data_IF_994068517509
#
_entry.id   IF_994068517509
#
_cell.length_a   1.000
_cell.length_b   1.000
_cell.length_c   1.000
_cell.angle_alpha   90.00
_cell.angle_beta   90.00
_cell.angle_gamma   90.00
#
_symmetry.space_group_name_H-M   'P 1'
#
loop_
_entity.id
_entity.type
_entity.pdbx_description
1 polymer ?
#
# COMPACT_ATOMS: atom_id res chain seq x y z
N UNK A 1 14.93 -21.76 0.88
CA UNK A 1 15.23 -22.20 -0.02
C UNK A 1 14.57 -23.24 -0.07
N UNK A 2 14.69 -24.36 0.58
CA UNK A 2 14.24 -25.41 0.20
C UNK A 2 12.61 -25.36 0.50
N UNK A 3 12.03 -24.68 1.15
CA UNK A 3 10.45 -24.72 1.15
C UNK A 3 9.65 -23.54 0.11
N UNK A 4 10.67 -22.82 -0.45
CA UNK A 4 10.30 -22.03 -2.05
C UNK A 4 9.87 -23.30 -3.36
N UNK A 5 11.13 -23.98 -3.09
CA UNK A 5 11.16 -25.05 -4.43
C UNK A 5 10.16 -26.04 -4.23
N UNK A 6 10.18 -26.48 -2.69
CA UNK A 6 8.96 -27.69 -2.24
C UNK A 6 8.24 -26.98 -2.58
N UNK A 7 7.62 -25.95 -2.30
CA UNK A 7 6.06 -25.15 -2.59
C UNK A 7 5.98 -25.13 -4.36
N UNK A 8 6.81 -24.86 -5.03
CA UNK A 8 6.66 -24.98 -6.61
C UNK A 8 6.26 -26.53 -7.13
N UNK A 9 7.72 -27.21 -6.58
CA UNK A 9 7.50 -28.73 -6.66
C UNK A 9 5.75 -29.19 -6.42
N UNK A 10 5.09 -28.71 -5.42
CA UNK A 10 4.46 -29.67 -4.73
C UNK A 10 3.14 -28.61 -5.92
N UNK A 11 3.36 -27.62 -6.08
CA UNK A 11 1.99 -26.92 -7.15
C UNK A 11 2.08 -27.66 -8.41
N UNK A 12 3.33 -28.26 -9.25
CA UNK A 12 3.60 -28.86 -10.48
C UNK A 12 3.07 -30.38 -10.16
N UNK A 13 3.15 -31.00 -9.10
CA UNK A 13 2.56 -31.92 -8.23
C UNK A 13 0.94 -31.97 -9.02
N UNK A 14 0.25 -31.33 -7.72
CA UNK A 14 -0.95 -30.87 -7.59
C UNK A 14 -1.85 -30.62 -9.15
N UNK A 15 -0.92 -29.40 -10.55
CA UNK A 15 -1.83 -29.07 -11.45
C UNK A 15 -1.60 -30.26 -12.07
N UNK A 16 -0.54 -31.76 -11.98
CA UNK A 16 -0.34 -32.70 -12.77
C UNK A 16 -1.50 -34.04 -12.26
N UNK A 17 -2.03 -33.97 -10.80
CA UNK A 17 -2.80 -34.65 -10.34
C UNK A 17 -4.28 -34.45 -9.86
N UNK A 18 -4.51 -33.05 -9.95
CA UNK A 18 -5.62 -32.30 -10.17
C UNK A 18 -6.80 -32.13 -8.92
N UNK A 19 -5.58 -32.13 -7.40
CA UNK A 19 -6.52 -32.36 -6.40
C UNK A 19 -6.46 -31.10 -5.59
N UNK A 20 -7.60 -29.98 -5.75
CA UNK A 20 -7.38 -28.45 -4.99
C UNK A 20 -7.48 -28.65 -3.59
N UNK A 21 -7.76 -29.46 -3.10
CA UNK A 21 -8.00 -29.37 -1.28
C UNK A 21 -6.73 -29.96 -0.43
N UNK A 22 -5.52 -30.19 -1.10
CA UNK A 22 -4.31 -30.35 -0.31
C UNK A 22 -3.60 -28.94 -0.81
N UNK A 23 -3.74 -28.21 -1.36
CA UNK A 23 -3.06 -26.86 -2.00
C UNK A 23 -3.23 -25.81 -0.34
N UNK A 24 -4.43 -25.07 -0.02
CA UNK A 24 -4.47 -24.49 0.93
C UNK A 24 -3.92 -24.71 1.90
N UNK A 25 -3.83 -26.49 2.54
CA UNK A 25 -2.92 -26.61 3.59
C UNK A 25 -1.91 -25.78 3.57
N UNK A 26 -0.94 -26.74 2.04
CA UNK A 26 -0.05 -26.20 2.00
C UNK A 26 0.58 -24.53 1.79
N UNK A 27 -0.30 -24.17 1.80
CA UNK A 27 0.31 -22.55 1.74
C UNK A 27 0.21 -21.90 2.60
N UNK A 28 -0.98 -22.73 4.18
CA UNK A 28 -0.65 -22.61 5.42
C UNK A 28 0.51 -22.95 5.91
N UNK A 29 1.12 -23.87 5.71
CA UNK A 29 2.08 -24.40 5.86
C UNK A 29 3.34 -23.61 5.68
N UNK A 30 3.22 -23.57 4.66
CA UNK A 30 4.98 -22.78 3.65
C UNK A 30 4.64 -21.52 4.14
N UNK A 31 3.30 -20.52 4.65
CA UNK A 31 3.79 -19.52 5.12
C UNK A 31 3.86 -19.05 6.23
N UNK A 32 3.39 -20.61 7.52
CA UNK A 32 3.84 -20.36 8.71
C UNK A 32 5.71 -20.70 9.10
N UNK A 33 6.03 -21.46 8.06
CA UNK A 33 7.21 -21.29 7.98
C UNK A 33 8.09 -20.45 7.87
N UNK A 34 7.85 -19.35 6.41
CA UNK A 34 8.34 -18.21 5.91
C UNK A 34 8.42 -17.23 6.69
N UNK A 35 7.23 -17.38 7.65
CA UNK A 35 7.06 -16.46 8.68
C UNK A 35 8.11 -16.47 10.07
N UNK A 36 8.24 -17.79 10.20
CA UNK A 36 9.29 -18.05 11.47
C UNK A 36 10.94 -17.73 10.78
N UNK A 37 11.22 -18.27 9.48
CA UNK A 37 12.50 -17.69 9.12
C UNK A 37 12.74 -16.36 9.02
N UNK A 38 11.67 -15.28 7.85
CA UNK A 38 11.54 -14.31 7.81
C UNK A 38 10.33 -13.73 7.37
N UNK A 39 9.43 -12.76 7.92
CA UNK A 39 8.31 -12.43 7.72
C UNK A 39 8.07 -11.22 6.14
N UNK A 40 9.17 -11.06 5.92
CA UNK A 40 9.33 -10.62 4.48
C UNK A 40 9.87 -11.34 3.24
N UNK A 41 9.64 -12.22 3.71
CA UNK A 41 9.13 -13.30 2.63
C UNK A 41 7.90 -13.53 2.62
N UNK A 42 6.53 -13.31 3.54
CA UNK A 42 5.36 -13.64 3.14
C UNK A 42 4.93 -12.72 2.80
N UNK A 43 5.63 -11.21 2.72
CA UNK A 43 5.35 -9.73 2.35
C UNK A 43 5.37 -10.05 0.58
N UNK A 44 6.50 -11.03 -0.19
CA UNK A 44 6.81 -11.00 -1.05
C UNK A 44 6.21 -12.25 -1.39
N UNK A 45 5.55 -12.84 -0.73
CA UNK A 45 4.69 -14.04 -1.40
C UNK A 45 3.37 -14.07 -1.43
N UNK A 46 2.62 -12.54 -0.88
CA UNK A 46 1.76 -12.24 -1.01
C UNK A 46 1.66 -11.02 -2.31
N UNK A 47 2.90 -10.32 -2.38
CA UNK A 47 2.87 -9.33 -3.59
C UNK A 47 2.78 -10.70 -5.27
N UNK A 48 3.52 -11.94 -5.14
CA UNK A 48 3.26 -12.54 -5.77
C UNK A 48 2.24 -14.00 -5.82
N UNK A 49 1.04 -13.30 -5.30
CA UNK A 49 0.53 -14.06 -4.66
C UNK A 49 -1.13 -13.37 -5.56
N UNK A 50 -0.92 -11.74 -5.28
CA UNK A 50 -2.03 -11.27 -5.60
C UNK A 50 -2.38 -11.50 -7.32
N UNK A 51 -1.88 -12.09 -8.65
CA UNK A 51 -2.27 -12.81 -9.54
C UNK A 51 -3.63 -13.30 -9.40
N UNK A 52 -4.22 -13.54 -10.04
CA UNK A 52 -5.70 -13.71 -10.02
C UNK A 52 -5.24 -15.27 -10.70
N UNK A 53 -4.51 -15.21 -11.50
CA UNK A 53 -4.49 -16.94 -12.62
C UNK A 53 -4.04 -17.72 -11.75
N UNK A 54 -2.90 -17.18 -10.68
CA UNK A 54 -2.37 -18.54 -9.70
C UNK A 54 -3.03 -18.75 -8.24
N UNK A 55 -3.91 -18.08 -7.80
CA UNK A 55 -4.39 -18.67 -6.44
C UNK A 55 -5.94 -18.41 -6.72
N UNK A 56 -6.61 -19.51 -5.67
CA UNK A 56 -8.10 -19.55 -5.40
C UNK A 56 -8.28 -18.40 -4.58
N UNK A 57 -9.31 -18.05 -4.48
CA UNK A 57 -10.19 -16.87 -3.43
C UNK A 57 -9.69 -17.02 -2.12
N UNK A 58 -10.14 -18.32 -1.62
CA UNK A 58 -9.53 -18.60 -0.40
C UNK A 58 -8.61 -18.47 -0.26
N UNK A 59 -7.66 -18.81 -1.21
CA UNK A 59 -6.00 -18.84 -1.17
C UNK A 59 -5.56 -17.36 -0.56
N UNK A 60 -6.18 -16.40 -1.86
CA UNK A 60 -6.34 -15.23 -1.26
C UNK A 60 -6.39 -14.57 0.21
N UNK A 61 -7.90 -15.04 0.35
CA UNK A 61 -8.64 -14.34 1.76
C UNK A 61 -7.66 -14.90 2.70
N UNK A 62 -7.09 -15.73 2.61
CA UNK A 62 -5.88 -16.65 3.64
C UNK A 62 -4.54 -15.76 3.77
N UNK A 63 -4.20 -15.19 2.75
CA UNK A 63 -2.58 -14.67 2.90
C UNK A 63 -3.43 -13.26 2.93
N UNK A 64 -4.24 -12.36 2.68
CA UNK A 64 -4.50 -11.07 3.13
C UNK A 64 -4.58 -10.85 4.37
N UNK A 65 -4.61 -11.83 5.29
CA UNK A 65 -4.69 -11.85 6.97
C UNK A 65 -3.40 -11.68 7.30
N UNK A 66 -2.04 -11.37 6.63
CA UNK A 66 -0.97 -11.07 6.94
C UNK A 66 -0.49 -9.72 6.53
N UNK A 67 -1.73 -8.25 5.91
CA UNK A 67 -1.59 -7.33 5.87
C UNK A 67 -1.49 -6.17 6.81
N UNK A 68 -2.38 -7.07 8.32
CA UNK A 68 -2.63 -6.09 9.28
C UNK A 68 -2.41 -7.03 10.80
N UNK A 69 -1.40 -6.50 11.29
CA UNK A 69 -0.64 -6.87 12.81
C UNK A 69 -0.36 -8.45 12.47
N UNK A 70 0.37 -8.22 12.06
CA UNK A 70 2.18 -9.24 11.64
C UNK A 70 2.84 -9.25 12.98
N UNK A 71 3.23 -10.49 13.50
CA UNK A 71 3.59 -11.18 14.83
C UNK A 71 4.68 -10.54 14.83
N UNK A 72 5.48 -9.77 15.98
CA UNK A 72 6.58 -9.45 16.06
C UNK A 72 7.10 -9.85 16.92
N UNK A 73 8.83 -10.07 17.40
CA UNK A 73 9.32 -10.59 18.75
C UNK A 73 10.01 -8.66 19.17
N UNK A 74 10.21 -9.08 20.73
CA UNK A 74 10.53 -7.64 21.40
C UNK A 74 12.29 -7.29 20.81
N UNK A 75 13.04 -8.50 20.65
CA UNK A 75 13.91 -8.05 19.81
C UNK A 75 13.98 -7.12 18.62
N UNK A 76 13.05 -7.25 17.83
CA UNK A 76 12.55 -6.09 16.97
C UNK A 76 12.33 -4.60 17.14
N UNK A 77 12.53 -4.08 18.26
CA UNK A 77 11.71 -3.10 18.99
C UNK A 77 13.94 -2.27 19.48
N UNK A 78 13.87 -1.09 18.33
CA UNK A 78 15.04 -0.25 19.14
C UNK A 78 14.78 0.74 20.16
N UNK A 79 14.43 0.04 21.73
CA UNK A 79 14.31 0.77 22.76
C UNK A 79 15.10 1.86 22.82
N UNK A 80 16.71 1.90 22.52
CA UNK A 80 17.21 3.29 22.57
C UNK A 80 17.03 4.37 22.47
N UNK A 81 16.42 3.48 20.97
CA UNK A 81 15.36 4.84 20.35
C UNK A 81 14.54 5.46 20.26
N UNK A 82 13.81 4.97 21.13
CA UNK A 82 12.31 5.75 21.72
C UNK A 82 12.83 5.58 23.20
N UNK A 83 13.75 5.58 23.96
CA UNK A 83 14.67 6.51 25.15
C UNK A 83 15.27 8.00 24.36
N UNK A 84 15.80 7.66 23.44
CA UNK A 84 16.42 9.08 22.52
C UNK A 84 15.21 10.15 22.28
N UNK A 85 13.87 8.98 21.70
CA UNK A 85 12.50 10.10 21.09
C UNK A 85 12.09 11.01 22.87
N UNK A 86 12.04 10.07 23.54
CA UNK A 86 11.87 10.45 25.41
C UNK A 86 12.30 11.63 25.75
N UNK A 87 13.57 11.70 25.73
CA UNK A 87 14.65 12.70 25.98
C UNK A 87 14.74 13.79 25.44
N UNK A 88 15.03 14.13 23.84
CA UNK A 88 15.57 14.35 23.22
C UNK A 88 14.23 15.42 22.55
N UNK A 89 13.18 15.09 22.46
CA UNK A 89 11.82 15.65 21.42
C UNK A 89 10.75 15.66 22.81
N UNK A 90 10.46 15.45 23.73
CA UNK A 90 9.65 15.71 25.05
C UNK A 90 8.27 15.05 24.49
N UNK A 91 8.58 13.72 23.47
CA UNK A 91 7.49 13.12 23.46
C UNK A 91 7.67 12.01 24.33
N UNK A 92 6.44 11.54 24.93
CA UNK A 92 5.87 10.73 26.19
C UNK A 92 5.34 9.62 25.31
N UNK A 93 5.71 8.08 25.28
CA UNK A 93 5.07 6.98 25.20
C UNK A 93 4.30 6.87 25.98
N UNK A 94 2.50 6.33 25.69
CA UNK A 94 1.46 5.49 26.69
C UNK A 94 2.32 4.15 27.03
N UNK A 95 2.88 3.65 26.17
CA UNK A 95 3.06 2.17 26.14
C UNK A 95 4.67 2.16 25.52
N UNK A 96 5.36 1.10 25.86
CA UNK A 96 6.05 0.54 25.19
C UNK A 96 5.94 -0.19 24.16
N UNK A 97 4.74 -1.24 24.11
CA UNK A 97 4.38 -2.55 23.38
C UNK A 97 3.26 -1.29 22.60
N UNK A 98 4.25 -1.92 21.09
CA UNK A 98 3.40 -1.71 20.08
C UNK A 98 1.67 -1.78 20.26
N UNK A 99 1.27 -0.61 19.60
CA UNK A 99 -0.39 -0.57 19.03
C UNK A 99 -0.72 -1.56 17.65
N UNK A 100 0.11 -1.45 16.89
CA UNK A 100 -0.05 -2.21 15.66
C UNK A 100 1.55 -2.67 15.28
N UNK A 101 1.61 -3.86 14.10
CA UNK A 101 2.71 -4.12 13.93
C UNK A 101 2.42 -4.26 12.09
N UNK A 102 3.93 -3.88 11.64
CA UNK A 102 3.60 -3.66 9.84
C UNK A 102 4.51 -4.92 9.77
N UNK A 103 4.56 -4.97 8.17
CA UNK A 103 6.30 -6.07 8.24
C UNK A 103 7.84 -5.38 8.61
N UNK A 104 7.50 -4.38 7.97
CA UNK A 104 8.86 -3.00 8.55
C UNK A 104 9.04 -2.14 9.18
N UNK A 105 7.65 -2.42 10.32
CA UNK A 105 7.59 -1.02 11.41
C UNK A 105 6.48 -1.50 12.49
N UNK A 106 6.60 -0.61 13.37
CA UNK A 106 5.69 -0.78 14.96
C UNK A 106 5.42 0.47 14.56
N UNK A 107 4.18 0.38 15.36
CA UNK A 107 3.60 1.95 15.63
C UNK A 107 2.94 1.61 17.21
N UNK A 108 3.41 2.76 17.56
CA UNK A 108 2.86 3.36 19.43
C UNK A 108 2.31 4.55 19.43
N UNK A 109 2.01 4.81 19.81
CA UNK A 109 0.94 5.97 21.11
C UNK A 109 1.60 6.40 21.80
N UNK A 110 1.48 7.89 21.89
CA UNK A 110 2.45 8.72 22.63
C UNK A 110 1.96 10.20 22.86
N UNK A 111 2.53 11.24 23.70
CA UNK A 111 1.91 12.74 23.63
C UNK A 111 2.92 13.44 23.25
N UNK A 112 2.79 14.30 22.64
CA UNK A 112 3.77 15.61 23.07
C UNK A 112 3.96 16.47 24.02
N UNK A 113 4.99 17.47 23.69
CA UNK A 113 4.88 18.47 25.03
C UNK A 113 3.22 19.12 25.43
N UNK A 114 3.15 19.26 24.62
CA UNK A 114 1.14 20.16 24.78
C UNK A 114 -0.13 19.08 25.08
N UNK A 115 0.47 17.94 25.36
CA UNK A 115 -0.35 16.57 25.84
C UNK A 115 -1.04 16.19 24.71
N UNK A 116 -0.94 16.84 23.37
CA UNK A 116 -1.72 15.86 22.06
C UNK A 116 -0.82 14.90 21.71
N UNK A 117 -2.06 13.83 21.36
CA UNK A 117 -1.94 12.60 21.10
C UNK A 117 -0.91 12.57 19.57
N UNK A 118 -0.15 11.83 20.03
CA UNK A 118 0.65 11.70 18.47
C UNK A 118 0.86 9.81 18.04
N UNK A 119 1.35 9.53 16.87
CA UNK A 119 1.64 8.19 16.61
C UNK A 119 3.30 8.29 16.19
N UNK A 120 3.92 6.88 16.70
CA UNK A 120 4.93 6.77 16.47
C UNK A 120 5.62 5.61 15.44
N UNK A 121 5.71 5.79 14.43
CA UNK A 121 6.43 4.64 13.68
C UNK A 121 7.59 4.34 13.44
N UNK A 122 7.78 3.30 13.64
CA UNK A 122 9.25 2.97 13.71
C UNK A 122 9.30 1.44 12.98
N UNK A 123 10.94 1.93 12.69
CA UNK A 123 11.15 0.71 11.86
C UNK A 123 11.92 -0.24 12.96
N UNK A 124 11.41 -1.77 12.30
CA UNK A 124 11.73 -2.91 12.99
C UNK A 124 13.80 -2.76 12.82
N UNK A 125 14.18 -3.59 14.05
CA UNK A 125 15.75 -3.58 13.81
C UNK A 125 16.05 -4.51 13.05
N UNK A 126 17.53 -3.93 12.26
CA UNK A 126 17.59 -4.75 11.17
C UNK A 126 16.92 -5.38 9.75
N UNK A 127 15.69 -4.57 9.86
CA UNK A 127 14.58 -4.82 8.80
C UNK A 127 15.32 -4.84 7.18
N UNK A 128 16.01 -3.72 6.72
CA UNK A 128 16.80 -3.32 5.89
C UNK A 128 17.70 -4.73 5.30
N UNK A 129 18.72 -5.60 6.36
CA UNK A 129 19.60 -6.11 6.28
C UNK A 129 18.63 -7.55 6.09
N UNK A 130 17.55 -7.65 6.46
CA UNK A 130 16.85 -8.94 6.89
C UNK A 130 16.11 -8.88 5.01
N UNK A 131 15.08 -7.42 4.44
CA UNK A 131 14.96 -7.38 3.32
C UNK A 131 15.82 -7.57 2.22
N UNK A 132 16.96 -7.34 2.60
CA UNK A 132 17.99 -7.30 1.61
C UNK A 132 18.65 -8.75 1.21
N UNK A 133 18.51 -9.49 2.43
CA UNK A 133 19.00 -10.70 2.36
C UNK A 133 17.58 -12.09 1.57
N UNK A 134 16.76 -11.66 1.91
CA UNK A 134 15.50 -12.11 1.20
C UNK A 134 15.38 -12.33 0.22
N UNK A 135 15.52 -11.20 -0.65
CA UNK A 135 15.56 -10.12 -2.09
C UNK A 135 16.97 -11.35 -2.50
N UNK A 136 17.66 -11.14 -2.32
CA UNK A 136 18.76 -11.98 -3.15
C UNK A 136 18.77 -13.08 -2.93
N UNK A 137 18.50 -13.68 -1.71
CA UNK A 137 18.03 -15.29 -2.09
C UNK A 137 17.21 -15.44 -3.28
N UNK A 138 15.71 -14.43 -2.86
CA UNK A 138 14.92 -14.66 -4.20
C UNK A 138 15.25 -14.93 -5.63
N UNK A 139 15.56 -13.54 -5.98
CA UNK A 139 16.76 -13.19 -6.69
C UNK A 139 17.34 -14.26 -7.37
N UNK A 140 18.20 -15.15 -6.62
CA UNK A 140 18.98 -16.26 -6.99
C UNK A 140 18.77 -17.21 -7.62
N UNK A 141 17.39 -17.61 -6.35
CA UNK A 141 16.44 -18.42 -6.81
C UNK A 141 15.88 -18.42 -7.99
N UNK A 142 15.06 -17.22 -8.95
CA UNK A 142 14.51 -16.93 -9.57
C UNK A 142 15.57 -17.23 -10.83
N UNK A 143 16.87 -16.65 -10.70
CA UNK A 143 18.00 -17.17 -12.33
C UNK A 143 17.89 -18.47 -12.18
N UNK A 144 18.06 -19.14 -10.87
CA UNK A 144 18.49 -20.63 -11.38
C UNK A 144 17.18 -21.06 -11.96
N UNK A 145 15.82 -21.13 -11.52
CA UNK A 145 14.80 -21.51 -12.04
C UNK A 145 14.28 -20.98 -13.26
N UNK A 146 14.94 -19.96 -13.76
CA UNK A 146 14.76 -19.51 -15.42
C UNK A 146 14.66 -20.29 -16.90
N UNK A 147 15.64 -21.18 -16.47
CA UNK A 147 14.99 -22.45 -17.13
C UNK A 147 14.27 -23.42 -17.26
N UNK A 148 13.13 -23.65 -16.29
CA UNK A 148 11.58 -24.36 -16.17
C UNK A 148 10.78 -23.57 -16.64
N UNK A 149 10.26 -23.95 -17.81
CA UNK A 149 9.28 -22.96 -18.70
C UNK A 149 8.20 -22.45 -18.41
N UNK A 150 7.57 -22.99 -17.41
CA UNK A 150 6.53 -22.42 -16.56
C UNK A 150 7.21 -21.71 -15.70
N UNK A 151 8.08 -21.20 -14.60
CA UNK A 151 8.81 -20.47 -14.18
C UNK A 151 9.44 -19.24 -14.74
N UNK A 152 9.33 -19.29 -16.58
CA UNK A 152 9.95 -18.10 -16.85
C UNK A 152 8.60 -17.82 -17.65
N UNK A 153 7.81 -18.26 -18.08
CA UNK A 153 6.09 -17.95 -18.11
C UNK A 153 5.65 -16.47 -17.08
N UNK A 154 6.10 -17.02 -15.83
CA UNK A 154 5.56 -16.00 -14.74
C UNK A 154 6.66 -15.14 -14.46
N UNK A 155 7.61 -14.47 -15.07
CA UNK A 155 8.48 -13.67 -15.16
C UNK A 155 9.19 -12.81 -13.79
N UNK A 156 9.42 -13.84 -12.65
CA UNK A 156 9.05 -13.65 -11.15
C UNK A 156 10.30 -12.86 -11.26
N UNK A 157 11.14 -12.81 -12.18
CA UNK A 157 12.81 -11.85 -11.80
C UNK A 157 12.39 -10.61 -12.08
N UNK A 158 11.41 -10.32 -13.32
CA UNK A 158 11.17 -9.26 -13.15
C UNK A 158 10.29 -8.23 -11.91
N UNK A 159 9.11 -9.30 -11.63
CA UNK A 159 8.11 -8.94 -10.78
C UNK A 159 9.41 -8.58 -9.25
N UNK A 160 9.58 -9.52 -9.14
CA UNK A 160 10.99 -8.70 -7.76
C UNK A 160 11.63 -7.41 -7.92
N UNK A 161 12.01 -7.47 -9.08
CA UNK A 161 13.01 -5.98 -9.47
C UNK A 161 12.57 -4.80 -8.96
N UNK A 162 11.20 -5.12 -10.08
CA UNK A 162 10.18 -3.87 -10.24
C UNK A 162 9.54 -3.54 -8.82
N UNK A 163 9.00 -4.67 -8.13
CA UNK A 163 8.61 -4.62 -6.57
C UNK A 163 9.70 -3.99 -5.48
N UNK A 164 11.36 -4.05 -5.48
CA UNK A 164 11.73 -3.91 -4.52
C UNK A 164 12.04 -2.32 -4.34
N UNK A 165 12.26 -1.77 -5.05
CA UNK A 165 12.22 -0.13 -5.41
C UNK A 165 10.90 0.51 -4.04
N UNK A 166 9.77 -0.31 -4.43
CA UNK A 166 8.55 0.13 -3.95
C UNK A 166 8.58 0.03 -2.48
N UNK A 167 8.83 -1.52 -2.13
CA UNK A 167 9.68 -1.86 -0.71
C UNK A 167 10.08 -1.00 -0.05
N UNK A 168 11.77 -0.83 -0.38
CA UNK A 168 12.99 0.25 -0.28
C UNK A 168 12.16 1.32 0.43
N UNK A 169 11.11 1.97 -0.71
CA UNK A 169 10.46 2.99 -0.23
C UNK A 169 9.74 3.23 1.01
N UNK A 170 9.31 2.05 1.14
CA UNK A 170 8.74 1.71 2.72
C UNK A 170 9.16 1.65 3.51
N UNK A 171 10.34 1.76 3.44
CA UNK A 171 10.99 1.70 4.86
C UNK A 171 12.06 3.28 4.70
N UNK A 172 12.05 4.22 3.96
CA UNK A 172 12.32 5.28 4.05
C UNK A 172 11.11 6.24 4.71
N UNK A 173 10.74 6.38 5.92
CA UNK A 173 10.31 7.63 6.27
C UNK A 173 10.55 8.97 6.24
N UNK A 174 11.53 9.47 5.53
CA UNK A 174 11.61 10.73 4.76
C UNK A 174 10.73 11.02 3.95
N UNK A 175 11.01 10.19 3.24
CA UNK A 175 9.70 10.53 1.68
C UNK A 175 8.12 10.09 1.97
N UNK A 176 8.09 9.47 3.13
CA UNK A 176 6.67 9.48 4.13
C UNK A 176 6.35 10.90 4.16
N UNK A 177 7.22 11.70 5.12
CA UNK A 177 6.72 12.65 5.77
C UNK A 177 7.01 13.52 4.59
N UNK A 178 7.32 13.69 3.42
CA UNK A 178 7.69 14.61 2.15
C UNK A 178 6.27 14.16 1.90
N UNK A 179 5.93 13.28 1.46
CA UNK A 179 4.70 12.91 0.69
C UNK A 179 3.58 13.25 2.03
N UNK A 180 3.11 13.36 2.74
CA UNK A 180 2.36 14.12 3.68
C UNK A 180 1.94 15.49 3.49
N UNK A 181 3.62 15.69 3.49
CA UNK A 181 3.56 17.52 3.67
C UNK A 181 3.20 17.83 1.94
N UNK A 182 3.00 17.21 1.27
CA UNK A 182 2.40 17.43 0.06
C UNK A 182 1.22 17.70 -0.29
N UNK A 183 0.56 16.31 -0.06
CA UNK A 183 -0.68 16.14 0.36
C UNK A 183 -1.63 16.74 0.96
N UNK A 184 -0.99 17.50 2.25
CA UNK A 184 -1.57 18.61 2.80
C UNK A 184 -1.38 19.80 2.24
N UNK A 185 0.18 20.26 1.67
CA UNK A 185 -0.11 21.80 1.03
C UNK A 185 -0.98 21.75 -0.57
N UNK A 186 -1.43 20.29 -1.02
CA UNK A 186 -1.87 20.58 -2.39
C UNK A 186 -3.55 20.63 -2.22
N UNK A 187 -4.10 19.83 -0.70
CA UNK A 187 -5.41 19.78 -0.40
C UNK A 187 -5.87 20.57 0.57
N UNK A 188 -4.62 21.91 0.90
CA UNK A 188 -5.30 23.03 1.97
C UNK A 188 -6.13 23.71 1.84
N UNK A 189 -6.96 23.80 0.73
CA UNK A 189 -8.62 24.26 0.26
C UNK A 189 -9.56 23.43 0.53
N UNK A 190 -9.26 22.15 0.52
CA UNK A 190 -10.54 21.41 0.38
C UNK A 190 -10.34 20.97 2.22
N UNK A 191 -11.49 21.13 2.60
CA UNK A 191 -11.66 21.37 4.00
C UNK A 191 -12.59 20.02 4.45
N UNK A 192 -12.83 18.88 3.17
CA UNK A 192 -13.02 17.48 3.40
C UNK A 192 -11.80 16.16 3.85
N UNK A 193 -10.93 16.68 3.56
CA UNK A 193 -9.07 15.92 4.16
C UNK A 193 -9.30 16.53 5.01
N UNK A 194 -8.80 15.39 6.04
CA UNK A 194 -7.95 15.71 6.88
C UNK A 194 -6.13 14.79 7.31
N UNK A 195 -5.24 15.56 7.32
CA UNK A 195 -3.70 14.66 7.05
C UNK A 195 -3.39 14.79 8.42
N UNK A 196 -2.17 13.90 8.88
CA UNK A 196 -1.67 14.21 10.22
C UNK A 196 -0.76 15.47 9.94
N UNK A 197 -0.20 15.91 10.84
CA UNK A 197 0.95 17.04 10.91
C UNK A 197 1.96 15.83 11.11
N UNK A 198 3.45 16.39 10.54
CA UNK A 198 4.53 15.52 10.73
C UNK A 198 5.43 16.25 11.94
N UNK A 199 6.36 15.32 12.54
CA UNK A 199 7.36 16.01 13.49
C UNK A 199 8.85 15.97 12.63
N UNK A 200 8.54 16.44 11.37
CA UNK A 200 9.88 16.34 10.57
C UNK A 200 11.24 16.05 11.03
N UNK A 201 11.79 17.18 12.02
CA UNK A 201 12.69 17.80 12.37
C UNK A 201 13.14 16.00 13.16
N UNK A 202 12.14 15.57 13.55
CA UNK A 202 12.59 14.01 14.22
C UNK A 202 12.93 13.36 13.52
N UNK A 203 12.23 12.89 12.36
CA UNK A 203 12.36 12.15 11.28
C UNK A 203 14.01 12.26 10.75
N UNK A 204 13.93 13.21 10.63
CA UNK A 204 15.40 13.73 9.94
C UNK A 204 16.69 13.21 10.65
N UNK A 205 16.26 13.71 12.52
CA UNK A 205 17.38 13.70 13.07
C UNK A 205 17.96 11.94 13.21
N UNK A 206 16.09 11.06 13.48
CA UNK A 206 16.20 9.87 13.58
C UNK A 206 15.37 9.24 12.12
N UNK A 207 15.85 8.53 11.03
CA UNK A 207 15.44 8.47 10.02
C UNK A 207 14.86 7.12 10.22
N UNK A 208 14.83 6.09 11.02
CA UNK A 208 14.24 5.80 11.57
C UNK A 208 12.73 5.42 12.23
N UNK A 209 12.52 6.87 12.23
CA UNK A 209 11.34 7.07 13.08
C UNK A 209 10.65 8.08 12.33
N UNK A 210 8.95 7.83 12.60
CA UNK A 210 8.11 9.01 11.73
C UNK A 210 7.29 9.19 13.21
N UNK A 211 7.17 10.41 13.45
CA UNK A 211 6.00 10.87 14.30
C UNK A 211 5.19 11.87 13.53
N UNK A 212 4.25 12.09 14.14
CA UNK A 212 2.92 12.41 13.65
C UNK A 212 1.69 12.44 14.37
N UNK A 213 0.97 13.57 14.37
CA UNK A 213 -0.50 13.62 14.98
C UNK A 213 -1.35 12.36 14.86
N UNK A 214 -2.01 11.80 16.09
CA UNK A 214 -3.22 11.24 16.00
C UNK A 214 -3.96 11.44 15.26
N UNK A 215 -4.80 11.27 14.15
CA UNK A 215 -6.05 11.62 13.72
C UNK A 215 -6.39 10.18 13.74
N UNK A 216 -7.97 10.04 14.58
CA UNK A 216 -8.84 9.14 14.64
C UNK A 216 -10.24 9.68 14.52
N UNK A 217 -10.85 8.70 13.75
CA UNK A 217 -12.54 8.26 13.76
C UNK A 217 -12.97 7.45 13.17
N UNK A 218 -14.35 7.46 12.67
CA UNK A 218 -14.84 6.32 12.38
C UNK A 218 -14.17 4.67 11.78
N UNK A 219 -14.36 3.73 11.56
CA UNK A 219 -13.75 2.91 10.62
C UNK A 219 -14.38 2.13 9.72
N UNK A 220 -13.91 1.81 8.72
CA UNK A 220 -15.08 1.40 7.52
C UNK A 220 -16.22 0.42 7.96
N UNK A 221 -15.74 -0.43 8.82
CA UNK A 221 -17.10 -1.35 9.50
C UNK A 221 -17.89 -0.50 10.71
N UNK A 222 -17.54 0.68 11.43
CA UNK A 222 -18.19 1.48 11.80
C UNK A 222 -19.59 1.73 10.68
N UNK A 223 -19.21 2.32 9.76
CA UNK A 223 -19.64 3.26 8.04
C UNK A 223 -20.59 1.83 7.56
N UNK A 224 -19.77 0.63 7.40
CA UNK A 224 -20.25 -0.71 6.99
C UNK A 224 -21.91 -0.70 7.06
N UNK A 225 -22.82 -0.47 8.65
CA UNK A 225 -23.68 -0.51 8.72
C UNK A 225 -24.71 0.61 8.64
N UNK A 226 -24.32 1.62 8.52
CA UNK A 226 -24.84 2.83 8.15
C UNK A 226 -25.80 2.89 7.49
N UNK A 227 -26.58 4.12 6.79
CA UNK A 227 -27.88 4.19 6.06
C UNK A 227 -26.86 4.15 4.49
N UNK A 228 -27.42 3.84 3.47
CA UNK A 228 -26.82 4.08 2.22
C UNK A 228 -26.21 5.36 1.53
N UNK A 229 -27.47 6.59 2.16
CA UNK A 229 -26.94 7.62 2.09
C UNK A 229 -25.27 8.64 2.16
N UNK A 230 -25.56 8.04 3.34
CA UNK A 230 -24.06 8.24 4.22
C UNK A 230 -23.12 7.22 3.83
N UNK A 231 -23.23 6.15 3.32
CA UNK A 231 -22.21 5.62 2.58
C UNK A 231 -22.03 6.09 1.07
N UNK A 232 -23.04 6.98 0.66
CA UNK A 232 -22.90 7.57 -0.82
C UNK A 232 -22.11 8.27 -0.92
N UNK A 233 -22.48 9.63 -0.03
CA UNK A 233 -21.66 10.36 0.31
C UNK A 233 -19.92 10.50 0.78
N UNK A 234 -19.82 9.39 1.45
CA UNK A 234 -18.49 9.35 1.57
C UNK A 234 -17.55 8.35 0.26
N UNK A 235 -18.08 7.73 -0.40
CA UNK A 235 -17.80 6.86 -1.52
C UNK A 235 -17.66 8.49 -2.46
N UNK A 236 -18.47 9.45 -2.65
CA UNK A 236 -18.32 10.68 -3.43
C UNK A 236 -17.13 11.31 -3.46
N UNK A 237 -16.86 12.03 -1.85
CA UNK A 237 -15.73 12.44 -1.38
C UNK A 237 -14.45 11.60 -1.78
N UNK A 238 -14.58 10.25 -1.71
CA UNK A 238 -13.55 9.01 -2.00
C UNK A 238 -13.09 9.66 -3.21
N UNK A 239 -14.03 9.24 -4.16
CA UNK A 239 -13.55 9.60 -5.54
C UNK A 239 -13.43 10.91 -6.00
N UNK A 240 -13.52 12.01 -5.40
CA UNK A 240 -13.29 13.52 -5.63
C UNK A 240 -11.85 13.41 -4.72
N UNK A 241 -11.46 12.57 -3.86
CA UNK A 241 -10.10 12.94 -3.64
C UNK A 241 -9.14 12.11 -4.70
N UNK A 242 -9.43 10.73 -5.23
CA UNK A 242 -8.40 10.57 -6.17
C UNK A 242 -8.44 11.22 -7.73
N UNK A 243 -9.80 11.87 -8.02
CA UNK A 243 -10.01 12.54 -9.17
C UNK A 243 -9.30 13.90 -9.05
N UNK A 244 -9.08 14.27 -8.12
CA UNK A 244 -8.80 15.48 -7.93
C UNK A 244 -7.02 15.66 -7.86
N UNK A 245 -6.59 14.13 -6.66
CA UNK A 245 -5.29 14.10 -6.98
C UNK A 245 -4.63 13.44 -8.17
N UNK A 246 -5.32 12.66 -8.95
CA UNK A 246 -4.27 12.72 -10.33
C UNK A 246 -4.54 14.10 -11.64
N UNK A 247 -6.05 14.14 -11.21
CA UNK A 247 -6.60 15.71 -12.71
C UNK A 247 -5.80 17.06 -12.31
N UNK A 248 -5.59 17.01 -11.02
CA UNK A 248 -5.03 18.59 -10.77
C UNK A 248 -3.97 19.02 -9.84
N UNK A 249 -3.89 17.75 -8.90
CA UNK A 249 -2.82 17.87 -7.76
C UNK A 249 -1.92 17.20 -8.11
N UNK A 250 -1.48 16.46 -9.14
CA UNK A 250 -0.35 15.21 -9.75
C UNK A 250 0.01 14.81 -8.44
N UNK A 251 -0.86 13.77 -7.51
CA UNK A 251 -0.30 13.16 -6.39
C UNK A 251 -1.32 12.12 -6.69
N UNK A 252 -0.90 10.83 -6.28
CA UNK A 252 -1.48 9.64 -6.07
C UNK A 252 -0.64 8.88 -4.85
N UNK A 253 -2.53 8.49 -3.99
CA UNK A 253 -1.84 7.53 -3.05
C UNK A 253 -2.52 6.00 -3.12
N UNK A 254 -1.51 5.63 -3.71
CA UNK A 254 -1.17 4.27 -4.23
C UNK A 254 -1.75 3.03 -3.58
N UNK A 255 -1.88 3.36 -1.93
CA UNK A 255 -1.88 2.06 -1.26
C UNK A 255 -3.30 2.68 -0.23
N UNK A 256 -4.25 3.45 -0.80
CA UNK A 256 -5.56 3.81 -0.23
C UNK A 256 -6.97 2.69 0.07
N UNK A 257 -6.31 1.74 0.94
CA UNK A 257 -7.39 0.86 1.34
C UNK A 257 -8.12 0.94 2.68
N UNK A 258 -9.52 0.42 2.83
CA UNK A 258 -9.97 0.96 4.25
C UNK A 258 -9.41 0.98 5.14
N UNK A 259 -8.43 0.39 5.62
CA UNK A 259 -7.66 0.44 6.83
C UNK A 259 -6.73 2.00 6.92
N UNK A 260 -6.03 2.47 5.95
CA UNK A 260 -5.80 3.60 6.00
C UNK A 260 -6.61 4.86 5.96
N UNK A 261 -8.11 4.78 5.96
CA UNK A 261 -9.02 5.81 5.91
C UNK A 261 -9.81 6.04 7.36
N UNK A 262 -10.08 7.21 8.03
CA UNK A 262 -10.79 7.46 9.14
C UNK A 262 -11.86 8.28 8.34
N UNK A 263 -13.42 8.05 8.68
CA UNK A 263 -14.84 8.95 8.73
C UNK A 263 -15.01 9.73 9.68
N UNK A 264 -15.33 10.68 8.90
CA UNK A 264 -15.90 11.92 10.31
C UNK A 264 -17.11 12.48 9.83
N UNK A 265 -17.84 11.88 10.54
CA UNK A 265 -19.43 12.62 10.86
C UNK A 265 -19.60 14.06 11.61
N UNK A 266 -19.69 15.49 11.40
CA UNK A 266 -19.80 16.27 11.89
C UNK A 266 -21.62 16.71 12.14
N UNK A 267 -22.07 16.51 13.33
CA UNK A 267 -23.27 16.30 13.75
C UNK A 267 -23.62 17.76 14.29
N UNK A 268 -22.87 18.70 14.29
CA UNK A 268 -23.00 20.25 14.82
C UNK A 268 -23.99 21.25 13.61
N UNK A 269 -24.93 21.13 13.93
CA UNK A 269 -26.00 22.08 13.31
C UNK A 269 -25.57 23.84 13.91
N UNK A 270 -24.71 24.31 13.34
CA UNK A 270 -24.02 25.50 14.14
C UNK A 270 -24.95 26.17 12.67
N UNK A 271 -25.90 27.24 13.53
CA UNK A 271 -26.63 28.73 12.68
C UNK A 271 -26.01 29.41 12.38
N UNK A 272 -24.56 29.62 11.98
CA UNK A 272 -24.09 31.00 11.32
C UNK A 272 -23.92 30.58 10.37
N UNK A 273 -23.75 31.53 9.02
CA UNK A 273 -23.46 31.36 7.57
C UNK A 273 -22.30 30.65 7.03
N UNK A 274 -21.48 30.07 7.72
CA UNK A 274 -20.60 28.85 7.41
C UNK A 274 -21.08 27.95 6.77
N UNK A 275 -21.00 27.31 5.76
CA UNK A 275 -21.24 25.82 5.08
C UNK A 275 -20.43 24.68 6.37
N UNK A 276 -21.10 23.99 6.81
CA UNK A 276 -20.34 23.20 7.95
C UNK A 276 -20.52 21.84 6.67
N UNK A 277 -19.24 21.15 7.18
CA UNK A 277 -18.62 20.26 5.88
C UNK A 277 -18.92 19.13 7.17
N UNK A 278 -20.25 18.11 6.76
CA UNK A 278 -20.50 17.47 7.49
C UNK A 278 -20.22 15.62 7.08
N UNK A 279 -19.37 16.21 6.59
CA UNK A 279 -18.50 14.61 6.19
C UNK A 279 -17.04 14.98 5.89
N UNK A 280 -16.36 14.36 6.28
CA UNK A 280 -14.38 14.48 6.22
C UNK A 280 -14.16 13.18 6.30
N UNK A 281 -13.07 12.45 5.19
CA UNK A 281 -11.53 11.67 5.26
C UNK A 281 -10.90 12.10 5.99
N UNK A 282 -10.20 11.40 7.06
CA UNK A 282 -8.80 11.25 7.29
C UNK A 282 -8.29 10.00 6.68
N UNK A 283 -6.91 10.88 6.38
CA UNK A 283 -6.26 9.83 5.25
C UNK A 283 -5.04 9.83 6.31
N UNK A 284 -4.05 8.42 6.15
CA UNK A 284 -2.90 8.10 6.46
C UNK A 284 -2.44 7.15 6.13
N UNK A 285 -0.64 7.05 6.39
CA UNK A 285 -0.09 6.13 5.60
C UNK A 285 0.70 6.38 4.57
N UNK A 286 1.14 7.39 3.98
CA UNK A 286 1.76 7.94 2.78
C UNK A 286 2.90 7.20 2.50
N UNK A 287 3.08 5.33 2.73
CA UNK A 287 4.46 5.18 2.38
C UNK A 287 4.54 4.65 0.76
N UNK A 288 3.56 4.73 0.57
CA UNK A 288 3.39 4.46 -1.10
C UNK A 288 2.42 5.63 -2.32
N UNK A 289 3.01 6.27 -2.27
CA UNK A 289 2.31 7.51 -3.25
C UNK A 289 3.26 7.74 -4.21
N UNK A 290 2.64 8.21 -5.54
CA UNK A 290 3.16 8.45 -6.92
C UNK A 290 3.03 9.81 -7.51
N UNK A 291 3.85 10.65 -8.08
CA UNK A 291 3.89 11.95 -7.98
C UNK A 291 4.22 11.88 -9.65
N UNK A 292 2.62 11.77 -10.78
CA UNK A 292 2.39 11.59 -12.14
C UNK A 292 3.34 13.32 -12.77
N UNK A 293 4.22 13.11 -13.75
CA UNK A 293 4.81 13.85 -14.68
C UNK A 293 3.67 14.77 -15.19
N UNK A 294 3.72 15.75 -15.52
CA UNK A 294 2.90 16.63 -16.72
C UNK A 294 2.39 15.68 -17.95
N UNK A 295 3.22 14.59 -18.60
CA UNK A 295 2.85 14.10 -19.75
C UNK A 295 2.05 12.74 -18.87
N UNK A 296 2.34 12.79 -18.09
CA UNK A 296 1.15 11.48 -17.41
C UNK A 296 -0.20 12.06 -16.90
N UNK A 297 0.00 13.44 -16.27
CA UNK A 297 -1.12 13.75 -15.61
C UNK A 297 -2.16 14.23 -17.01
N UNK A 298 -1.70 14.63 -18.10
CA UNK A 298 -2.55 15.43 -19.39
C UNK A 298 -2.98 14.21 -20.06
N UNK A 299 -1.98 12.73 -20.18
CA UNK A 299 -2.90 11.53 -20.59
C UNK A 299 -4.10 11.04 -19.84
N UNK A 300 -4.03 11.31 -18.94
CA UNK A 300 -5.15 11.22 -17.59
C UNK A 300 -6.58 11.63 -18.08
N UNK A 301 -6.27 13.07 -18.08
CA UNK A 301 -7.01 14.28 -18.20
C UNK A 301 -7.78 13.93 -19.51
N UNK A 302 -6.88 13.39 -20.46
CA UNK A 302 -7.96 13.49 -22.21
C UNK A 302 -8.30 12.11 -22.27
N UNK A 303 -7.98 11.12 -21.37
CA UNK A 303 -8.65 9.73 -21.20
C UNK A 303 -10.07 10.16 -20.09
N UNK A 304 -9.93 10.71 -19.34
CA UNK A 304 -11.35 10.64 -18.30
C UNK A 304 -11.89 11.84 -18.71
N UNK A 305 -11.61 12.94 -19.37
CA UNK A 305 -12.50 13.88 -20.27
C UNK A 305 -13.35 13.01 -21.49
N UNK A 306 -12.17 12.43 -22.36
CA UNK A 306 -13.28 11.42 -23.49
C UNK A 306 -14.68 10.78 -22.95
N UNK A 307 -14.33 9.85 -22.07
CA UNK A 307 -14.88 8.91 -20.85
C UNK A 307 -15.97 9.44 -20.87
N UNK A 308 -16.11 10.62 -19.91
CA UNK A 308 -17.31 11.70 -19.10
C UNK A 308 -17.62 12.26 -19.70
N UNK A 309 -17.01 13.10 -20.70
CA UNK A 309 -17.85 14.43 -21.43
C UNK A 309 -18.36 13.72 -22.93
N UNK A 310 -17.75 12.74 -23.49
CA UNK A 310 -18.28 12.70 -25.14
C UNK A 310 -18.17 10.91 -25.55
N UNK A 311 -18.08 10.28 -24.15
CA UNK A 311 -18.41 8.82 -24.16
C UNK A 311 -17.35 7.86 -25.43
N UNK A 312 -15.99 9.06 -25.78
CA UNK A 312 -15.34 8.25 -26.64
C UNK A 312 -14.01 7.95 -26.26
N UNK A 313 -13.74 6.26 -26.35
CA UNK A 313 -12.69 5.53 -26.02
C UNK A 313 -12.02 5.49 -26.40
N UNK A 314 -11.44 6.60 -27.78
CA UNK A 314 -10.21 6.51 -28.68
C UNK A 314 -9.15 6.55 -28.24
N UNK A 315 -8.99 7.70 -27.01
CA UNK A 315 -8.05 8.31 -26.29
C UNK A 315 -7.30 6.75 -25.58
N UNK A 316 -8.08 6.10 -25.24
CA UNK A 316 -7.76 4.85 -24.30
C UNK A 316 -5.99 3.85 -24.40
N UNK A 317 -5.72 3.76 -25.75
CA UNK A 317 -5.02 3.79 -26.25
C UNK A 317 -3.61 4.52 -26.05
N UNK A 318 -3.83 5.70 -26.60
CA UNK A 318 -2.59 6.85 -25.98
C UNK A 318 -2.45 7.16 -24.50
N UNK A 319 -3.43 6.96 -23.59
CA UNK A 319 -3.45 6.76 -22.40
C UNK A 319 -2.04 5.36 -22.02
N UNK A 320 -2.36 4.12 -22.41
CA UNK A 320 -2.02 2.99 -22.14
C UNK A 320 -0.88 2.91 -22.88
N UNK A 321 -0.26 3.58 -23.66
CA UNK A 321 1.09 4.29 -24.52
C UNK A 321 2.06 4.94 -23.13
N UNK A 322 0.77 5.84 -22.92
CA UNK A 322 2.06 6.68 -21.75
C UNK A 322 2.20 6.28 -20.33
N UNK A 323 1.28 4.80 -19.79
CA UNK A 323 1.74 4.54 -18.54
C UNK A 323 2.24 3.34 -18.46
N UNK A 324 1.89 2.45 -19.44
CA UNK A 324 2.58 1.21 -19.77
C UNK A 324 4.46 1.34 -19.75
N UNK A 325 4.66 0.73 -18.79
CA UNK A 325 6.44 0.64 -18.94
C UNK A 325 6.89 -0.66 -20.25
N UNK A 326 5.75 -1.63 -20.73
CA UNK A 326 6.53 -2.34 -21.35
C UNK A 326 5.87 -1.72 -22.99
N UNK A 327 6.52 -0.37 -23.36
CA UNK A 327 5.42 0.21 -24.51
C UNK A 327 6.35 -0.86 -25.69
N UNK A 328 7.42 -2.11 -25.36
CA UNK A 328 7.55 -2.57 -26.86
C UNK A 328 6.59 -3.81 -26.82
N UNK A 329 6.25 -4.53 -25.93
CA UNK A 329 5.20 -5.43 -25.94
C UNK A 329 4.09 -4.91 -26.79
N UNK A 330 3.71 -3.68 -26.05
CA UNK A 330 2.56 -3.47 -26.64
C UNK A 330 2.81 -3.24 -28.28
N UNK A 331 3.88 -2.37 -28.64
CA UNK A 331 3.86 -2.47 -30.13
C UNK A 331 4.32 -3.75 -30.86
N UNK A 332 4.51 -4.78 -30.35
CA UNK A 332 4.84 -5.99 -31.38
C UNK A 332 3.45 -6.85 -31.11
N UNK A 333 2.10 -6.44 -30.67
CA UNK A 333 1.22 -7.12 -30.44
C UNK A 333 0.14 -6.52 -32.08
N UNK A 334 -0.24 -8.02 -32.72
CA UNK A 334 -0.81 -7.35 -33.93
C UNK A 334 -2.49 -6.80 -33.52
N UNK A 335 -2.93 -6.31 -34.84
CA UNK A 335 -3.91 -5.50 -34.80
C UNK A 335 -5.09 -5.69 -34.21
N UNK A 336 -5.52 -7.23 -33.98
CA UNK A 336 -6.48 -7.45 -33.60
C UNK A 336 -6.16 -7.84 -31.63
N UNK A 337 -5.07 -8.71 -31.46
CA UNK A 337 -5.15 -8.56 -30.04
C UNK A 337 -4.47 -7.45 -29.06
N UNK A 338 -4.32 -6.20 -30.24
CA UNK A 338 -4.02 -4.93 -29.54
C UNK A 338 -5.60 -4.59 -29.16
N UNK A 339 -6.59 -5.08 -30.07
CA UNK A 339 -7.91 -4.43 -29.87
C UNK A 339 -8.86 -4.98 -28.90
N UNK A 340 -8.36 -6.28 -28.57
CA UNK A 340 -9.08 -7.43 -28.23
C UNK A 340 -8.47 -6.75 -26.12
N UNK A 341 -7.14 -6.71 -26.18
CA UNK A 341 -6.15 -5.88 -24.78
C UNK A 341 -7.07 -4.36 -24.29
N UNK A 342 -7.23 -3.82 -25.67
CA UNK A 342 -8.12 -2.29 -25.24
C UNK A 342 -9.46 -2.24 -25.13
N UNK A 343 -10.47 -3.36 -25.22
CA UNK A 343 -11.60 -4.27 -25.32
C UNK A 343 -11.96 -4.23 -23.95
N UNK A 344 -10.93 -5.21 -23.44
CA UNK A 344 -10.93 -5.77 -21.99
C UNK A 344 -10.65 -5.15 -20.85
N UNK A 345 -9.61 -3.69 -21.49
CA UNK A 345 -9.38 -2.45 -20.54
C UNK A 345 -10.86 -1.52 -19.89
N UNK A 346 -11.50 -1.23 -21.16
CA UNK A 346 -12.39 -0.68 -21.42
C UNK A 346 -13.75 -1.29 -20.14
N UNK A 347 -13.45 -2.62 -20.19
CA UNK A 347 -14.94 -3.52 -19.73
C UNK A 347 -14.18 -3.85 -18.01
#
# INVERSE_FOLDING_TARGET
MCEIIKFYTIKCVNYLYNKPTHRLDLIKKISKKLEQENIVYVKIFQALCLDKDLLTSDEQEFLLKYTDNVPYDTNEIEYDLLDKLENEFSITLTNRIPINCGIVGLVFEGHDSSNNKVIIKMLKKDIYERFTNVFDELLYISYMCRYIPYIKSLKITKLLIDNEQILLNQMNFIKEVEAIEIFSLKYKNNKEYVFPKVYRHITEKYNKLLVMENISGLRYKDIENMSHSIKEEFAYILNKFGILGILYHSVIHCDLHSGNIFFYINNETTSTNNEVIKYKLGIIDFGICAFPNKENQNAYYVFLSSIYCNQDYSNIEKLLYTIIQEKDALNNLNATTKQEFINETIK
#
